data_IF_336224136589
#
_entry.id   IF_336224136589
#
_cell.length_a   1.000
_cell.length_b   1.000
_cell.length_c   1.000
_cell.angle_alpha   90.00
_cell.angle_beta   90.00
_cell.angle_gamma   90.00
#
_symmetry.space_group_name_H-M   'P 1'
#
loop_
_entity.id
_entity.type
_entity.pdbx_description
1 polymer ?
#
# COMPACT_ATOMS: atom_id res chain seq x y z
N UNK A 1 -5.42 72.39 -32.91
CA UNK A 1 -5.36 71.57 -31.47
C UNK A 1 -5.88 69.91 -31.52
N UNK A 2 -5.56 68.95 -31.95
CA UNK A 2 -5.37 67.86 -31.86
C UNK A 2 -4.75 67.17 -30.90
N UNK A 3 -5.30 66.99 -29.62
CA UNK A 3 -4.75 66.95 -28.52
C UNK A 3 -4.56 65.11 -29.14
N UNK A 4 -3.95 64.52 -28.72
CA UNK A 4 -2.94 63.06 -28.53
C UNK A 4 -4.03 62.07 -27.36
N UNK A 5 -5.01 61.64 -28.55
CA UNK A 5 -6.12 60.79 -27.99
C UNK A 5 -5.43 59.06 -27.77
N UNK A 6 -4.45 59.34 -28.52
CA UNK A 6 -3.77 58.21 -29.04
C UNK A 6 -2.83 57.82 -28.04
N UNK A 7 -2.56 58.29 -27.38
CA UNK A 7 -1.47 58.04 -26.06
C UNK A 7 -2.14 57.52 -24.90
N UNK A 8 -3.57 57.76 -25.07
CA UNK A 8 -4.49 57.43 -23.22
C UNK A 8 -4.64 56.38 -23.24
N UNK A 9 -4.92 55.73 -24.62
CA UNK A 9 -5.55 54.49 -24.71
C UNK A 9 -4.45 53.49 -24.53
N UNK A 10 -2.84 53.34 -25.06
CA UNK A 10 -2.09 52.70 -24.56
C UNK A 10 -1.79 52.35 -23.44
N UNK A 11 -1.39 53.82 -22.64
CA UNK A 11 -1.32 53.47 -21.23
C UNK A 11 -2.80 52.78 -20.49
N UNK A 12 -4.28 53.25 -20.55
CA UNK A 12 -4.89 52.77 -19.77
C UNK A 12 -4.98 50.76 -20.63
N UNK A 13 -4.39 50.75 -21.23
CA UNK A 13 -4.42 49.00 -21.76
C UNK A 13 -3.43 48.23 -20.76
N UNK A 14 -2.01 49.28 -21.04
CA UNK A 14 -0.78 48.98 -20.47
C UNK A 14 -1.11 48.96 -18.62
N UNK A 15 -1.82 49.71 -18.19
CA UNK A 15 -2.40 49.83 -16.56
C UNK A 15 -3.42 48.72 -16.12
N UNK A 16 -4.06 48.25 -17.04
CA UNK A 16 -4.82 46.25 -16.80
C UNK A 16 -4.49 45.79 -17.52
N UNK A 17 -3.51 45.38 -18.34
CA UNK A 17 -2.50 44.21 -19.15
C UNK A 17 -1.57 43.71 -17.95
N UNK A 18 -0.93 45.01 -17.66
CA UNK A 18 0.25 44.26 -16.84
C UNK A 18 0.48 43.75 -15.30
N UNK A 19 -0.58 44.59 -14.99
CA UNK A 19 -0.81 44.11 -13.28
C UNK A 19 -1.55 42.14 -13.61
N UNK A 20 -2.78 41.92 -14.64
CA UNK A 20 -3.36 40.98 -15.09
C UNK A 20 -2.24 40.07 -15.81
N UNK A 21 -1.38 39.98 -16.61
CA UNK A 21 -0.48 38.93 -17.08
C UNK A 21 0.81 38.93 -15.79
N UNK A 22 0.99 39.94 -14.86
CA UNK A 22 1.67 39.48 -13.56
C UNK A 22 1.15 38.18 -12.88
N UNK A 23 0.15 38.46 -12.90
CA UNK A 23 -1.23 37.43 -11.76
C UNK A 23 -1.20 36.35 -12.72
N UNK A 24 -1.43 36.14 -13.60
CA UNK A 24 -1.11 34.85 -14.54
C UNK A 24 -0.25 34.08 -14.52
N UNK A 25 1.18 35.17 -14.93
CA UNK A 25 2.81 34.28 -14.25
C UNK A 25 3.19 33.78 -13.12
N UNK A 26 2.21 34.27 -12.04
CA UNK A 26 2.29 34.67 -11.01
C UNK A 26 1.75 32.83 -10.55
N UNK A 27 0.70 33.00 -10.83
CA UNK A 27 -0.36 31.16 -10.95
C UNK A 27 0.46 30.69 -11.59
N UNK A 28 0.88 30.60 -12.74
CA UNK A 28 1.69 29.53 -13.59
C UNK A 28 2.91 29.22 -12.97
N UNK A 29 3.50 30.06 -12.27
CA UNK A 29 4.62 29.82 -11.75
C UNK A 29 4.48 28.98 -10.57
N UNK A 30 3.74 29.08 -9.94
CA UNK A 30 3.09 28.73 -8.50
C UNK A 30 2.72 27.26 -8.92
N UNK A 31 2.00 26.87 -9.52
CA UNK A 31 1.11 25.79 -10.23
C UNK A 31 2.23 25.03 -11.12
N UNK A 32 2.94 25.44 -11.46
CA UNK A 32 4.55 24.77 -12.06
C UNK A 32 5.24 24.28 -11.52
N UNK A 33 6.64 25.26 -12.61
CA UNK A 33 8.31 25.40 -11.88
C UNK A 33 8.69 25.45 -10.43
N UNK A 34 7.21 26.27 -10.09
CA UNK A 34 7.43 26.79 -8.45
C UNK A 34 6.22 26.31 -7.12
N UNK A 35 5.42 25.17 -7.80
CA UNK A 35 5.20 23.98 -7.06
C UNK A 35 6.39 23.41 -6.60
N UNK A 36 7.54 22.79 -7.14
CA UNK A 36 8.23 22.45 -6.54
C UNK A 36 9.18 22.93 -5.21
N UNK A 37 9.14 24.63 -5.86
CA UNK A 37 10.01 25.17 -4.35
C UNK A 37 8.89 25.53 -3.18
N UNK A 38 7.87 25.19 -3.50
CA UNK A 38 6.51 24.80 -2.06
C UNK A 38 6.81 24.00 -1.64
N UNK A 39 7.02 22.77 -2.29
CA UNK A 39 7.12 21.29 -2.02
C UNK A 39 8.61 21.27 -1.34
N UNK A 40 9.29 22.08 -1.00
CA UNK A 40 10.45 22.22 0.08
C UNK A 40 9.81 21.96 1.09
N UNK A 41 8.95 21.41 1.41
CA UNK A 41 8.04 21.28 2.68
C UNK A 41 8.89 20.61 4.24
N UNK A 42 8.92 20.80 4.92
CA UNK A 42 9.02 20.39 5.97
C UNK A 42 8.89 18.55 5.35
N UNK A 43 9.81 17.97 6.03
CA UNK A 43 9.94 16.55 5.54
C UNK A 43 8.76 15.68 6.04
N UNK A 44 7.66 15.22 6.13
CA UNK A 44 6.83 15.03 7.11
C UNK A 44 6.91 13.53 7.13
N UNK A 45 6.39 12.84 8.21
CA UNK A 45 6.41 11.74 8.89
C UNK A 45 5.21 10.90 8.19
N UNK A 46 5.24 9.72 7.49
CA UNK A 46 4.88 8.56 7.34
C UNK A 46 4.92 7.55 7.37
N UNK A 47 3.92 6.70 7.41
CA UNK A 47 3.65 5.54 8.00
C UNK A 47 2.84 4.52 6.92
N UNK A 48 3.49 3.31 6.82
CA UNK A 48 2.23 2.38 5.99
C UNK A 48 2.21 1.15 6.35
N UNK A 49 0.86 0.73 6.72
CA UNK A 49 0.66 -0.50 6.96
C UNK A 49 0.03 -1.23 6.10
N UNK A 50 1.34 -2.27 6.25
CA UNK A 50 1.47 -3.63 4.46
C UNK A 50 0.40 -4.28 4.58
N UNK A 51 0.26 -4.98 6.52
CA UNK A 51 -0.41 -5.99 6.67
C UNK A 51 -1.35 -5.80 8.01
N UNK A 52 -2.22 -6.08 7.89
CA UNK A 52 -3.27 -5.92 9.25
C UNK A 52 -3.64 -7.68 9.07
N UNK A 53 -3.28 -8.36 10.64
CA UNK A 53 -4.07 -10.01 10.56
C UNK A 53 -4.63 -10.02 11.40
N UNK A 54 -6.02 -10.83 11.93
CA UNK A 54 -6.97 -10.96 12.68
C UNK A 54 -6.69 -12.38 13.09
N UNK A 55 -6.24 -12.73 14.36
CA UNK A 55 -5.67 -13.66 14.90
C UNK A 55 -5.69 -13.98 16.49
N UNK A 56 -6.35 -15.18 16.51
CA UNK A 56 -7.20 -15.59 17.86
C UNK A 56 -7.91 -14.26 18.52
N UNK A 57 -7.34 -13.63 19.49
CA UNK A 57 -8.19 -12.04 20.39
C UNK A 57 -7.06 -11.12 20.20
N UNK A 58 -6.76 -11.02 19.00
CA UNK A 58 -5.79 -9.75 18.77
C UNK A 58 -5.52 -9.20 17.28
N UNK A 59 -5.18 -8.00 17.25
CA UNK A 59 -5.09 -7.85 15.83
C UNK A 59 -3.78 -7.07 15.34
N UNK A 60 -2.79 -8.06 14.13
CA UNK A 60 -1.82 -7.79 14.39
C UNK A 60 -1.35 -6.63 13.24
N UNK A 61 -0.61 -5.63 13.41
CA UNK A 61 -0.49 -4.76 12.47
C UNK A 61 1.10 -4.67 11.93
N UNK A 62 1.10 -5.20 10.70
CA UNK A 62 2.68 -4.34 10.52
C UNK A 62 2.89 -3.33 9.73
N UNK A 63 3.68 -2.63 9.99
CA UNK A 63 3.91 -1.50 10.24
C UNK A 63 5.11 -0.55 9.72
N UNK A 64 5.30 0.27 8.58
CA UNK A 64 6.86 0.57 8.23
C UNK A 64 6.61 2.15 8.46
N UNK A 65 8.14 2.60 8.29
CA UNK A 65 8.35 3.88 8.35
C UNK A 65 8.62 4.07 6.81
N UNK A 66 7.72 4.69 5.39
CA UNK A 66 7.66 5.10 4.13
C UNK A 66 8.35 6.66 4.05
N UNK A 67 8.03 7.52 5.06
CA UNK A 67 8.94 8.42 5.50
C UNK A 67 10.25 9.01 5.68
N UNK A 68 10.85 10.24 5.05
CA UNK A 68 12.01 10.25 5.42
C UNK A 68 12.53 10.97 6.54
N UNK A 69 11.65 10.63 7.40
CA UNK A 69 11.91 11.20 8.97
C UNK A 69 11.64 9.95 10.14
N UNK A 70 12.46 9.72 10.87
CA UNK A 70 12.20 8.65 12.04
C UNK A 70 10.53 8.89 12.54
N UNK A 71 10.38 7.84 12.91
CA UNK A 71 8.52 8.08 14.25
C UNK A 71 8.66 7.28 14.84
N UNK A 72 7.90 7.77 16.00
CA UNK A 72 7.68 6.79 17.19
C UNK A 72 6.11 6.58 16.94
N UNK A 73 5.80 5.46 17.26
CA UNK A 73 4.16 4.95 17.04
C UNK A 73 3.82 4.83 18.77
N UNK A 74 3.06 5.39 18.84
CA UNK A 74 2.55 6.24 19.98
C UNK A 74 0.79 5.58 20.45
N UNK A 75 0.62 5.17 19.75
CA UNK A 75 -0.90 5.13 20.14
C UNK A 75 -1.68 4.31 19.15
N UNK A 76 -2.20 3.34 19.38
CA UNK A 76 -2.92 1.96 18.06
C UNK A 76 -4.84 2.52 18.84
N UNK A 77 -5.03 2.16 17.47
CA UNK A 77 -7.10 2.51 17.97
C UNK A 77 -7.83 1.55 16.79
N UNK A 78 -9.00 1.32 17.53
CA UNK A 78 -9.73 0.28 16.50
C UNK A 78 -11.07 0.68 16.63
N UNK A 79 -12.13 1.22 15.51
CA UNK A 79 -13.13 1.91 15.29
C UNK A 79 -13.01 3.02 16.67
N UNK A 80 -12.08 4.25 16.62
CA UNK A 80 -11.80 5.21 16.96
C UNK A 80 -11.81 5.12 18.58
N UNK A 81 -11.31 3.97 18.85
CA UNK A 81 -11.34 3.49 20.50
C UNK A 81 -9.63 3.11 20.78
N UNK A 82 -9.08 3.88 21.47
CA UNK A 82 -7.56 3.27 22.20
C UNK A 82 -7.49 2.14 23.03
N UNK A 83 -6.36 1.54 22.37
CA UNK A 83 -6.51 0.35 23.12
C UNK A 83 -4.77 -0.15 23.25
N UNK A 84 -5.06 -0.72 24.55
CA UNK A 84 -3.25 -0.81 24.71
C UNK A 84 -2.74 -1.92 23.21
N UNK A 85 -1.43 -1.11 23.03
CA UNK A 85 -0.63 -2.00 22.11
C UNK A 85 0.45 -2.22 22.43
N UNK A 86 1.31 -4.12 22.01
CA UNK A 86 2.95 -4.28 22.16
C UNK A 86 2.81 -3.95 21.03
N UNK A 87 4.29 -3.79 20.55
CA UNK A 87 5.11 -3.03 19.72
C UNK A 87 6.54 -3.50 19.79
N UNK A 88 6.95 -4.52 18.34
CA UNK A 88 8.15 -4.53 18.48
C UNK A 88 8.52 -4.84 17.49
N UNK A 89 10.20 -4.37 17.21
CA UNK A 89 10.94 -4.56 18.20
C UNK A 89 11.08 -3.47 18.63
N UNK A 90 10.76 -2.73 17.98
CA UNK A 90 10.80 -0.70 19.16
C UNK A 90 9.78 -0.37 18.52
N UNK A 91 9.25 0.91 19.46
CA UNK A 91 7.95 2.14 19.05
C UNK A 91 8.54 2.81 18.04
N UNK A 92 10.02 3.13 18.17
CA UNK A 92 10.62 4.04 17.36
C UNK A 92 11.14 3.48 15.86
N UNK A 93 10.84 3.63 14.68
CA UNK A 93 11.00 3.52 13.41
C UNK A 93 11.53 4.01 12.66
N UNK A 94 13.32 4.11 12.42
CA UNK A 94 13.71 4.80 11.59
C UNK A 94 13.33 4.44 10.18
N UNK A 95 13.90 5.18 8.91
CA UNK A 95 13.46 5.39 7.80
C UNK A 95 13.29 3.46 6.99
N UNK A 96 12.46 3.72 6.96
CA UNK A 96 12.09 2.02 5.99
C UNK A 96 12.08 0.82 7.23
N UNK A 97 12.65 0.99 8.22
CA UNK A 97 12.14 0.37 9.20
C UNK A 97 10.55 -0.46 9.30
N UNK A 98 10.29 -1.72 10.01
CA UNK A 98 9.39 -2.79 10.01
C UNK A 98 9.05 -2.31 11.72
N UNK A 99 8.10 -2.55 12.38
CA UNK A 99 7.39 -2.94 13.65
C UNK A 99 6.08 -3.80 13.02
N UNK A 100 6.02 -4.73 14.39
CA UNK A 100 5.08 -5.50 14.48
C UNK A 100 3.71 -5.13 15.27
N UNK A 101 2.66 -4.59 15.51
CA UNK A 101 1.99 -3.50 16.40
C UNK A 101 1.05 -4.86 16.77
N UNK A 102 0.85 -5.19 17.61
CA UNK A 102 -0.05 -6.16 18.40
C UNK A 102 -1.07 -5.53 19.57
N UNK A 103 -2.32 -5.99 19.19
CA UNK A 103 -3.54 -4.90 19.67
C UNK A 103 -4.36 -6.18 20.04
N UNK A 104 -4.10 -6.12 21.33
CA UNK A 104 -5.77 -7.20 22.12
C UNK A 104 -7.01 -6.94 21.86
N UNK A 105 -7.38 -7.32 21.11
CA UNK A 105 -9.00 -6.82 20.55
C UNK A 105 -9.68 -8.78 19.94
N UNK A 106 -10.82 -8.15 20.82
CA UNK A 106 -11.94 -9.58 20.26
C UNK A 106 -12.93 -9.16 19.05
N UNK A 107 -12.32 -9.89 18.26
CA UNK A 107 -13.23 -9.30 16.64
C UNK A 107 -13.79 -10.40 15.87
N UNK A 108 -14.78 -10.01 15.25
CA UNK A 108 -15.91 -11.00 14.12
C UNK A 108 -15.37 -11.21 12.80
N UNK A 109 -15.83 -12.15 12.30
CA UNK A 109 -15.29 -12.56 11.19
C UNK A 109 -16.20 -11.56 9.98
N UNK A 110 -15.94 -10.91 9.14
CA UNK A 110 -16.81 -10.53 7.75
C UNK A 110 -16.95 -9.01 8.44
N UNK A 111 -16.75 -8.52 9.65
CA UNK A 111 -16.67 -7.02 9.98
C UNK A 111 -15.67 -6.49 9.65
N UNK A 112 -16.24 -5.28 9.23
CA UNK A 112 -15.34 -4.12 8.90
C UNK A 112 -14.97 -3.36 10.21
N UNK A 113 -13.49 -3.21 10.27
CA UNK A 113 -12.82 -2.34 11.26
C UNK A 113 -11.71 -1.25 10.76
N UNK A 114 -11.98 -0.41 11.27
CA UNK A 114 -11.25 1.10 11.17
C UNK A 114 -9.76 0.84 11.96
N UNK A 115 -8.49 0.39 11.70
CA UNK A 115 -7.39 0.53 12.30
C UNK A 115 -6.52 1.50 12.37
N UNK A 116 -6.22 2.05 13.32
CA UNK A 116 -5.65 3.54 13.21
C UNK A 116 -3.94 3.17 13.87
N UNK A 117 -3.03 4.10 13.65
CA UNK A 117 -2.18 4.48 14.20
C UNK A 117 -1.89 5.61 14.26
N UNK A 118 -1.26 6.17 15.48
CA UNK A 118 -1.00 7.76 15.96
C UNK A 118 0.39 7.73 16.44
N UNK A 119 1.06 8.60 15.58
CA UNK A 119 2.61 8.79 16.08
C UNK A 119 3.03 10.27 16.86
N UNK A 120 4.12 10.45 17.31
CA UNK A 120 4.63 11.37 18.57
C UNK A 120 4.06 12.95 18.12
N UNK A 121 4.02 12.92 16.93
CA UNK A 121 3.58 14.41 16.62
C UNK A 121 1.64 14.92 16.46
N UNK A 122 1.12 13.56 16.71
CA UNK A 122 -0.74 13.68 16.79
C UNK A 122 -0.80 12.77 14.95
N UNK A 123 -0.28 13.03 14.01
CA UNK A 123 -0.46 12.84 13.11
C UNK A 123 -1.17 11.38 13.05
N UNK A 124 -2.47 10.33 12.68
CA UNK A 124 -3.09 9.69 12.52
C UNK A 124 -3.07 8.95 11.63
N UNK A 125 -2.92 7.66 10.89
CA UNK A 125 -2.93 7.27 9.98
C UNK A 125 -4.08 6.06 10.49
N UNK A 126 -4.85 5.80 9.18
CA UNK A 126 -5.98 4.69 9.18
C UNK A 126 -6.16 4.09 7.94
N UNK A 127 -6.62 2.75 8.13
CA UNK A 127 -7.08 1.42 7.13
C UNK A 127 -8.28 0.89 7.65
N UNK A 128 -9.02 0.87 6.89
CA UNK A 128 -10.36 0.00 6.47
C UNK A 128 -10.27 -1.11 6.44
N UNK A 129 -10.23 -2.30 6.75
CA UNK A 129 -10.58 -3.77 6.72
C UNK A 129 -11.20 -4.60 7.31
N UNK A 130 -11.42 -6.03 5.75
CA UNK A 130 -12.93 -6.63 6.58
C UNK A 130 -11.96 -7.72 7.63
N UNK A 131 -12.22 -7.82 8.64
CA UNK A 131 -11.84 -8.98 9.56
C UNK A 131 -12.04 -10.35 8.52
N UNK A 132 -10.93 -10.66 8.42
CA UNK A 132 -10.77 -12.17 7.97
C UNK A 132 -10.01 -13.22 8.69
N UNK A 133 -10.34 -14.43 8.92
CA UNK A 133 -9.18 -15.38 9.69
C UNK A 133 -8.07 -15.63 8.48
N UNK A 134 -6.83 -15.47 8.94
CA UNK A 134 -5.40 -15.86 8.65
C UNK A 134 -5.71 -17.07 7.43
N UNK A 135 -5.58 -17.04 6.02
CA UNK A 135 -5.74 -17.72 4.85
C UNK A 135 -4.58 -18.95 5.89
N UNK A 136 -5.18 -20.56 6.15
CA UNK A 136 -4.08 -21.56 6.18
C UNK A 136 -3.60 -21.21 5.16
N UNK A 137 -1.88 -21.23 5.54
CA UNK A 137 -0.91 -21.48 4.62
C UNK A 137 -0.40 -23.34 4.36
N UNK A 138 -0.96 -23.58 3.07
CA UNK A 138 -0.69 -24.90 2.79
C UNK A 138 0.75 -25.22 3.72
N UNK A 139 0.69 -26.29 5.08
CA UNK A 139 1.75 -26.62 5.36
C UNK A 139 2.49 -27.48 4.56
N UNK A 140 4.19 -27.57 4.45
CA UNK A 140 4.80 -28.01 3.75
C UNK A 140 4.50 -29.77 3.37
N UNK A 141 3.76 -30.35 4.40
CA UNK A 141 2.97 -31.41 4.38
C UNK A 141 2.21 -31.84 3.46
N UNK A 142 1.25 -30.66 3.66
CA UNK A 142 0.28 -30.97 2.81
C UNK A 142 0.63 -30.60 0.98
N UNK A 143 1.94 -30.01 0.52
CA UNK A 143 2.53 -29.98 -0.84
C UNK A 143 3.49 -30.71 -0.63
N UNK A 144 3.97 -31.59 0.04
CA UNK A 144 4.25 -33.23 -0.19
C UNK A 144 3.52 -34.15 -0.46
N UNK A 145 2.03 -33.60 0.18
CA UNK A 145 0.81 -34.81 -0.18
C UNK A 145 0.84 -34.59 -1.90
N UNK A 146 -0.08 -33.64 -2.13
CA UNK A 146 -0.43 -33.35 -3.38
C UNK A 146 1.10 -33.92 -4.23
N UNK A 147 2.18 -33.01 -3.80
CA UNK A 147 3.55 -33.82 -4.98
C UNK A 147 3.54 -35.14 -5.73
N UNK A 148 3.37 -35.50 -3.77
CA UNK A 148 3.24 -37.20 -4.20
C UNK A 148 1.83 -37.70 -5.27
N UNK A 149 0.75 -36.95 -4.86
CA UNK A 149 -0.51 -37.65 -5.59
C UNK A 149 -0.40 -36.94 -6.87
N UNK A 150 -0.10 -36.24 -7.07
CA UNK A 150 0.81 -35.75 -8.88
C UNK A 150 1.32 -36.49 -9.43
N UNK A 151 2.32 -36.66 -8.85
CA UNK A 151 3.52 -38.16 -9.33
C UNK A 151 2.50 -39.54 -9.30
N UNK A 152 1.97 -39.65 -8.51
CA UNK A 152 1.10 -41.08 -8.66
C UNK A 152 0.16 -41.00 -10.04
N UNK A 153 -0.85 -40.27 -9.91
CA UNK A 153 -1.87 -39.64 -11.03
C UNK A 153 -1.22 -39.38 -12.34
N UNK A 154 -0.20 -38.23 -12.33
CA UNK A 154 0.13 -37.82 -13.45
C UNK A 154 1.29 -38.52 -14.13
N UNK A 155 2.51 -38.69 -14.01
CA UNK A 155 3.79 -39.58 -14.73
C UNK A 155 3.71 -41.52 -14.47
N UNK A 156 2.77 -41.70 -13.90
CA UNK A 156 2.94 -43.24 -13.13
C UNK A 156 1.83 -43.86 -14.60
N UNK A 157 0.46 -43.30 -15.57
CA UNK A 157 -0.51 -43.96 -15.92
C UNK A 157 0.60 -43.62 -17.24
N UNK A 158 1.14 -42.05 -17.50
CA UNK A 158 2.15 -41.88 -18.77
C UNK A 158 3.28 -42.79 -19.05
N UNK A 159 3.64 -43.18 -18.05
CA UNK A 159 5.13 -44.57 -18.04
C UNK A 159 4.44 -45.96 -18.81
N UNK A 160 3.27 -45.88 -17.98
CA UNK A 160 2.58 -47.29 -18.61
C UNK A 160 2.12 -47.34 -20.01
N UNK A 161 1.56 -46.32 -20.29
CA UNK A 161 1.04 -46.08 -21.55
C UNK A 161 2.21 -46.03 -22.65
N UNK A 162 3.92 -45.73 -22.23
CA UNK A 162 4.39 -45.39 -23.03
C UNK A 162 5.47 -47.16 -23.38
N UNK A 163 5.17 -47.81 -21.85
CA UNK A 163 5.54 -49.04 -22.26
C UNK A 163 4.46 -50.19 -22.86
N UNK A 164 3.34 -49.68 -23.11
CA UNK A 164 2.38 -51.08 -23.75
C UNK A 164 2.49 -50.31 -25.16
N UNK A 165 3.12 -49.11 -25.74
CA UNK A 165 2.87 -48.62 -27.28
C UNK A 165 3.52 -49.81 -27.86
N UNK A 166 4.70 -49.83 -27.63
CA UNK A 166 5.32 -51.36 -28.64
C UNK A 166 4.41 -52.64 -28.54
N UNK A 167 4.28 -53.07 -27.57
CA UNK A 167 3.24 -54.14 -27.74
C UNK A 167 1.48 -54.33 -28.47
N UNK A 168 1.29 -53.10 -28.69
CA UNK A 168 0.20 -52.74 -29.56
C UNK A 168 0.42 -52.01 -30.79
N UNK A 169 1.44 -51.86 -31.56
CA UNK A 169 2.45 -52.24 -32.64
C UNK A 169 2.63 -53.64 -33.15
N UNK A 170 2.77 -53.91 -32.17
CA UNK A 170 3.13 -55.56 -32.36
C UNK A 170 1.87 -56.27 -32.71
N UNK A 171 1.33 -56.18 -32.16
CA UNK A 171 -0.54 -56.80 -32.14
C UNK A 171 -1.30 -56.13 -33.54
N UNK A 172 -0.89 -54.67 -33.79
CA UNK A 172 -1.17 -54.38 -35.05
C UNK A 172 -0.74 -54.78 -36.63
N UNK A 173 0.74 -55.22 -36.69
CA UNK A 173 1.26 -56.00 -37.71
C UNK A 173 1.03 -57.33 -37.87
N UNK A 174 0.15 -58.12 -37.19
CA UNK A 174 0.13 -59.58 -37.19
C UNK A 174 -1.63 -59.62 -38.08
N UNK A 175 -2.41 -58.69 -37.93
CA UNK A 175 -2.99 -58.50 -39.03
C UNK A 175 -2.62 -57.80 -41.04
#
# INVERSE_FOLDING_TARGET
MEVNQKSSKGKMIASGVIPFAFVVILIAYVFGPGADVLDMGVPLPEISMEKIDFVDSEVQVTVRNTGPVPVEVMMADINDRIHPAAIEPDRFLDRYETALVRIPFEWNEAEPYIVGLTIEDGTRFEKEVEAAAPALEPSMELFGLFAVIGTYVGIIPVMIGLLWLPFIRRISRSK
#
